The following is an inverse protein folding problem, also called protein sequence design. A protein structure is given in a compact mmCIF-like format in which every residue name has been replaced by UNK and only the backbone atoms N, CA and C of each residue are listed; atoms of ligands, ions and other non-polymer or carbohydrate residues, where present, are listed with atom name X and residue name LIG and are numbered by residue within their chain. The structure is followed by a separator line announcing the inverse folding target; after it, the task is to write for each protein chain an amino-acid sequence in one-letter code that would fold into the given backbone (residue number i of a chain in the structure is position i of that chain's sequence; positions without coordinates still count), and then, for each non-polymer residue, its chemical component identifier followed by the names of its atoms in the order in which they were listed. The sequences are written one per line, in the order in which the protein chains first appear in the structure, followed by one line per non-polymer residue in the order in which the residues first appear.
data_IF_075703366228
#
_entry.id   IF_075703366228
#
_cell.length_a   1.000
_cell.length_b   1.000
_cell.length_c   1.000
_cell.angle_alpha   90.00
_cell.angle_beta   90.00
_cell.angle_gamma   90.00
#
_symmetry.space_group_name_H-M   'P 1'
#
loop_
_entity.id
_entity.type
_entity.pdbx_description
1 polymer ?
#
# COMPACT_ATOMS: atom_id res chain seq x y z
N UNK A 1 -3.83 41.07 7.99
CA UNK A 1 -5.33 40.51 8.63
C UNK A 1 -5.61 40.68 10.29
N UNK A 2 -6.66 41.36 10.80
CA UNK A 2 -6.28 41.13 12.18
C UNK A 2 -6.75 40.08 12.87
N UNK A 3 -5.60 40.02 13.74
CA UNK A 3 -5.59 38.28 14.35
C UNK A 3 -7.17 37.50 14.68
N UNK A 4 -7.60 36.76 14.28
CA UNK A 4 -8.59 35.61 15.31
C UNK A 4 -8.93 35.43 16.80
N UNK A 5 -9.60 36.34 16.91
CA UNK A 5 -9.82 36.40 18.45
C UNK A 5 -10.66 35.33 19.05
N UNK A 6 -10.59 34.46 20.14
CA UNK A 6 -11.15 33.39 20.69
C UNK A 6 -12.32 33.25 20.55
N UNK A 7 -13.29 34.62 20.68
CA UNK A 7 -14.71 35.01 21.01
C UNK A 7 -15.35 35.05 19.14
N UNK A 8 -14.59 34.86 18.12
CA UNK A 8 -14.75 34.72 17.16
C UNK A 8 -15.17 33.08 16.54
N UNK A 9 -14.63 32.23 17.06
CA UNK A 9 -14.86 30.61 16.78
C UNK A 9 -15.88 29.93 18.19
N UNK A 10 -15.49 30.66 19.35
CA UNK A 10 -16.19 30.15 20.76
C UNK A 10 -16.73 31.29 20.93
N UNK A 11 -18.08 31.66 20.14
CA UNK A 11 -19.52 32.29 20.51
C UNK A 11 -20.29 32.62 21.70
N UNK A 12 -19.63 31.33 22.86
CA UNK A 12 -20.28 30.85 24.02
C UNK A 12 -20.55 31.75 24.46
N UNK A 13 -20.23 33.11 24.85
CA UNK A 13 -20.28 34.30 25.68
C UNK A 13 -21.25 35.24 25.25
N UNK A 14 -22.12 34.73 24.11
CA UNK A 14 -22.47 35.93 23.21
C UNK A 14 -24.49 35.73 23.78
N UNK A 15 -24.77 34.60 24.12
CA UNK A 15 -25.63 34.69 24.64
C UNK A 15 -26.66 33.35 24.08
N UNK A 16 -27.98 33.02 23.96
CA UNK A 16 -28.84 31.40 24.46
C UNK A 16 -28.53 30.68 23.37
N UNK A 17 -27.29 30.56 22.69
CA UNK A 17 -27.08 29.51 21.57
C UNK A 17 -26.30 28.14 22.62
N UNK A 18 -26.03 27.80 22.94
CA UNK A 18 -25.09 26.11 23.31
C UNK A 18 -24.59 25.77 22.13
N UNK A 19 -23.17 25.71 22.31
CA UNK A 19 -22.02 24.72 22.39
C UNK A 19 -22.00 23.79 21.69
N UNK A 20 -22.42 23.22 20.26
CA UNK A 20 -22.17 22.37 19.26
C UNK A 20 -22.21 23.24 17.90
N UNK A 21 -20.78 23.16 17.61
CA UNK A 21 -20.77 24.02 15.99
C UNK A 21 -21.57 22.51 14.83
N UNK A 22 -22.41 23.08 15.23
CA UNK A 22 -23.52 22.41 13.71
C UNK A 22 -23.97 23.47 12.85
N UNK A 23 -23.07 23.93 12.33
CA UNK A 23 -23.62 25.25 11.56
C UNK A 23 -22.27 24.76 10.70
N UNK A 24 -21.72 24.59 9.27
CA UNK A 24 -21.12 25.02 8.54
C UNK A 24 -20.60 26.28 8.53
N UNK A 25 -21.65 26.88 8.29
CA UNK A 25 -21.58 28.11 8.36
C UNK A 25 -20.15 29.23 9.24
N UNK A 26 -19.77 28.60 10.36
CA UNK A 26 -18.84 28.92 11.36
C UNK A 26 -17.27 28.48 10.11
N UNK A 27 -17.38 27.21 10.27
CA UNK A 27 -16.43 27.28 9.22
C UNK A 27 -16.53 27.91 8.07
N UNK A 28 -17.67 28.11 6.82
CA UNK A 28 -16.94 28.37 5.80
C UNK A 28 -16.80 30.08 5.84
N UNK A 29 -17.11 30.90 6.94
CA UNK A 29 -16.79 31.97 7.35
C UNK A 29 -15.16 32.08 7.12
N UNK A 30 -14.76 31.36 7.51
CA UNK A 30 -12.85 31.48 6.67
C UNK A 30 -12.84 30.91 5.59
N UNK A 31 -13.02 29.39 5.95
CA UNK A 31 -12.86 28.59 4.50
C UNK A 31 -13.44 28.62 3.24
N UNK A 32 -13.76 29.98 3.20
CA UNK A 32 -15.08 30.33 1.93
C UNK A 32 -13.68 30.47 0.95
N UNK A 33 -12.57 31.63 0.83
CA UNK A 33 -11.49 31.98 0.23
C UNK A 33 -10.59 31.97 0.86
N UNK A 34 -10.06 30.58 1.46
CA UNK A 34 -8.62 30.56 1.67
C UNK A 34 -8.07 30.63 0.43
N UNK A 35 -8.20 30.74 -1.18
CA UNK A 35 -7.14 30.66 -1.94
C UNK A 35 -6.89 32.28 -1.90
N UNK A 36 -7.64 33.11 -1.57
CA UNK A 36 -7.13 34.96 -1.31
C UNK A 36 -6.57 34.87 -0.03
N UNK A 37 -7.21 34.70 1.06
CA UNK A 37 -6.63 34.67 2.04
C UNK A 37 -5.25 34.01 2.76
N UNK A 38 -5.13 33.10 2.02
CA UNK A 38 -4.33 32.09 3.06
C UNK A 38 -3.80 31.64 1.99
N UNK A 39 -3.29 31.69 0.24
CA UNK A 39 -2.80 31.15 -0.96
C UNK A 39 -1.47 30.16 -0.80
N UNK A 40 -0.98 30.15 0.26
CA UNK A 40 0.58 29.31 0.96
C UNK A 40 0.08 27.61 1.55
N UNK A 41 -1.05 28.01 1.92
CA UNK A 41 -1.63 26.66 2.42
C UNK A 41 -2.16 25.72 1.09
N UNK A 42 -1.99 26.27 0.11
CA UNK A 42 -2.95 24.99 -1.30
C UNK A 42 -4.11 24.44 -0.77
N UNK A 43 -4.95 24.80 0.52
CA UNK A 43 -6.09 24.47 1.03
C UNK A 43 -7.30 25.44 0.16
N UNK A 44 -8.08 24.32 -0.61
CA UNK A 44 -9.23 24.37 -1.22
C UNK A 44 -10.65 25.23 -0.83
N UNK A 45 -10.94 26.19 -1.29
CA UNK A 45 -12.29 27.04 -0.94
C UNK A 45 -13.57 26.32 -0.83
N UNK A 46 -14.17 25.95 0.43
CA UNK A 46 -15.37 25.14 0.71
C UNK A 46 -16.50 26.15 0.62
N UNK A 47 -17.64 26.36 0.23
CA UNK A 47 -18.90 26.90 0.22
C UNK A 47 -20.22 26.49 1.05
N UNK A 48 -19.69 24.77 1.49
CA UNK A 48 -21.03 24.08 2.14
C UNK A 48 -20.55 22.40 1.95
N UNK A 49 -21.75 21.85 2.41
CA UNK A 49 -21.80 20.32 2.19
C UNK A 49 -22.98 20.21 2.38
N UNK A 50 -23.62 19.16 1.11
CA UNK A 50 -22.87 18.57 0.41
C UNK A 50 -22.31 19.77 -1.24
N UNK A 51 -23.41 20.97 -1.80
CA UNK A 51 -23.12 21.53 -2.08
C UNK A 51 -22.01 22.22 -2.30
N UNK A 52 -20.76 22.77 -2.61
CA UNK A 52 -19.66 23.63 -2.46
C UNK A 52 -18.56 22.90 -1.68
N UNK A 53 -18.45 22.28 -1.53
CA UNK A 53 -17.60 21.03 -1.18
C UNK A 53 -16.93 20.42 -2.62
N UNK A 54 -15.01 20.85 -2.56
CA UNK A 54 -13.99 20.41 -3.63
C UNK A 54 -14.28 18.88 -3.69
N UNK A 55 -13.78 17.99 -4.79
CA UNK A 55 -13.50 16.70 -4.50
C UNK A 55 -12.35 16.38 -3.43
N UNK A 56 -12.47 15.08 -2.92
CA UNK A 56 -11.14 14.74 -1.81
C UNK A 56 -10.17 14.99 -2.59
N UNK A 57 -9.21 14.67 -1.55
CA UNK A 57 -7.58 14.90 -1.71
C UNK A 57 -6.94 13.58 -1.00
N UNK A 58 -6.65 13.13 -1.83
CA UNK A 58 -6.12 11.06 -1.30
C UNK A 58 -4.63 11.36 -0.66
N UNK A 59 -3.94 10.75 -0.24
CA UNK A 59 -3.15 10.57 0.17
C UNK A 59 -2.47 9.49 -1.33
N UNK A 60 -1.51 8.93 -1.58
CA UNK A 60 -1.55 8.46 -3.19
C UNK A 60 0.43 8.30 -2.89
N UNK A 61 0.99 6.62 -2.91
CA UNK A 61 2.44 6.96 -2.99
C UNK A 61 3.19 7.16 -4.59
N UNK A 62 3.78 7.69 -4.34
CA UNK A 62 4.11 8.43 -5.88
C UNK A 62 5.62 7.61 -6.08
N UNK A 63 6.45 7.13 -4.97
CA UNK A 63 7.81 6.65 -5.13
C UNK A 63 7.92 5.31 -3.74
N UNK A 64 7.76 4.10 -3.65
CA UNK A 64 7.67 3.61 -3.07
C UNK A 64 9.38 3.13 -2.52
N UNK A 65 10.20 3.33 -3.39
CA UNK A 65 11.79 2.89 -3.07
C UNK A 65 11.96 4.46 -2.77
N UNK A 66 11.74 5.56 -2.56
CA UNK A 66 11.77 6.63 -1.45
C UNK A 66 11.12 7.02 -0.69
N UNK A 67 10.20 6.01 -0.08
CA UNK A 67 9.03 6.00 0.52
C UNK A 67 8.34 7.43 0.44
N UNK A 68 8.24 8.19 -0.63
CA UNK A 68 7.15 9.44 -0.88
C UNK A 68 5.88 9.28 -1.37
N UNK A 69 5.17 10.04 -0.74
CA UNK A 69 4.14 10.30 -0.99
C UNK A 69 3.71 11.13 -1.30
N UNK A 70 1.96 11.44 -1.76
CA UNK A 70 1.65 12.84 -2.26
C UNK A 70 -0.01 13.21 -1.74
N UNK A 71 -0.21 14.25 -2.02
CA UNK A 71 -1.97 14.42 -1.91
C UNK A 71 -2.25 14.79 -3.37
N UNK A 72 -3.23 14.09 -3.96
CA UNK A 72 -3.64 14.50 -5.21
C UNK A 72 -5.26 14.42 -4.98
N UNK A 73 -6.14 15.34 -5.77
CA UNK A 73 -6.88 15.35 -6.00
C UNK A 73 -7.52 14.27 -7.03
N UNK A 74 -9.04 13.44 -6.36
CA UNK A 74 -9.29 12.35 -6.71
C UNK A 74 -9.97 13.26 -8.22
N UNK A 75 -10.38 14.04 -8.08
CA UNK A 75 -11.16 15.09 -9.37
C UNK A 75 -9.97 15.01 -10.97
N UNK A 76 -8.84 14.69 -10.30
CA UNK A 76 -7.91 15.22 -11.25
C UNK A 76 -8.01 14.73 -12.58
N UNK A 77 -7.64 14.93 -13.63
CA UNK A 77 -7.13 14.36 -14.91
C UNK A 77 -6.01 14.78 -15.83
N UNK A 78 -5.12 13.89 -15.57
CA UNK A 78 -5.48 12.28 -15.73
C UNK A 78 -5.54 11.76 -14.17
N UNK A 79 -6.47 10.93 -14.23
CA UNK A 79 -7.40 10.01 -12.79
C UNK A 79 -5.75 9.80 -11.85
N UNK A 80 -5.95 9.99 -11.11
CA UNK A 80 -4.53 9.93 -9.83
C UNK A 80 -4.40 8.29 -9.72
N UNK A 81 -3.15 7.54 -9.76
CA UNK A 81 -2.54 6.40 -9.67
C UNK A 81 -1.82 6.12 -8.47
N UNK A 82 -1.94 4.92 -7.88
CA UNK A 82 -0.98 4.78 -6.73
C UNK A 82 0.03 4.13 -7.41
N UNK A 83 1.36 4.13 -6.27
CA UNK A 83 2.58 3.64 -7.36
C UNK A 83 3.06 2.85 -6.03
N UNK A 84 2.43 1.46 -5.85
CA UNK A 84 3.09 0.65 -4.15
C UNK A 84 4.23 0.17 -4.23
N UNK A 85 4.44 -0.26 -5.31
CA UNK A 85 5.49 -1.19 -5.84
C UNK A 85 5.20 -1.90 -5.92
N UNK A 86 3.92 -2.77 -5.75
CA UNK A 86 3.41 -4.21 -6.17
C UNK A 86 2.52 -4.21 -7.40
N UNK A 87 3.01 -5.63 -7.50
CA UNK A 87 2.00 -6.05 -8.98
C UNK A 87 0.58 -6.99 -8.05
N UNK A 88 -0.82 -6.61 -8.49
CA UNK A 88 -1.48 -6.92 -7.74
C UNK A 88 -2.88 -6.98 -8.74
N UNK A 89 -3.75 -8.02 -8.64
CA UNK A 89 -4.85 -7.45 -9.11
C UNK A 89 -6.49 -8.17 -7.97
N UNK A 90 -7.07 -7.08 -7.75
CA UNK A 90 -7.76 -7.44 -7.04
C UNK A 90 -9.03 -8.70 -7.99
N UNK A 91 -9.51 -7.44 -8.87
CA UNK A 91 -10.42 -8.61 -9.88
C UNK A 91 -9.94 -10.42 -9.98
N UNK A 92 -8.65 -10.21 -10.25
CA UNK A 92 -7.88 -11.31 -10.38
C UNK A 92 -8.17 -12.75 -9.08
N UNK A 93 -8.51 -11.91 -7.47
CA UNK A 93 -8.15 -12.87 -6.62
C UNK A 93 -9.61 -12.80 -6.32
N UNK A 94 -10.38 -11.87 -6.75
CA UNK A 94 -12.51 -11.61 -6.52
C UNK A 94 -12.85 -12.56 -7.38
N UNK A 95 -12.21 -13.15 -8.17
CA UNK A 95 -13.02 -14.16 -9.48
C UNK A 95 -13.37 -15.42 -8.51
N UNK A 96 -14.22 -16.03 -8.62
CA UNK A 96 -15.13 -17.29 -7.91
C UNK A 96 -14.34 -18.05 -8.89
N UNK A 97 -14.50 -18.34 -10.15
CA UNK A 97 -14.04 -19.66 -10.94
C UNK A 97 -12.64 -19.81 -10.47
N UNK A 98 -11.96 -18.79 -11.21
CA UNK A 98 -9.92 -18.65 -10.84
C UNK A 98 -10.02 -19.32 -9.61
N UNK A 99 -10.28 -18.57 -8.17
CA UNK A 99 -10.21 -19.14 -7.39
C UNK A 99 -10.07 -20.70 -7.01
N UNK A 100 -11.47 -21.28 -7.42
CA UNK A 100 -11.24 -22.52 -7.56
C UNK A 100 -10.53 -23.41 -8.17
N UNK A 101 -10.49 -22.80 -9.56
CA UNK A 101 -8.99 -23.40 -10.45
C UNK A 101 -8.03 -23.54 -9.58
N UNK A 102 -7.41 -22.91 -8.85
CA UNK A 102 -6.22 -23.19 -8.21
C UNK A 102 -6.74 -23.63 -6.69
N UNK A 103 -7.80 -24.56 -6.80
CA UNK A 103 -8.15 -25.40 -5.37
C UNK A 103 -8.18 -24.63 -4.45
N UNK A 104 -8.41 -23.04 -4.06
CA UNK A 104 -8.23 -22.59 -3.10
C UNK A 104 -9.73 -21.91 -3.31
N UNK A 105 -10.72 -21.62 -1.86
CA UNK A 105 -11.89 -21.53 -1.61
C UNK A 105 -11.74 -20.07 -2.45
N UNK A 106 -13.36 -19.80 -2.46
CA UNK A 106 -12.87 -18.10 -3.20
C UNK A 106 -13.32 -17.05 -2.26
N UNK A 107 -12.00 -15.64 -2.72
CA UNK A 107 -12.18 -14.68 -1.51
C UNK A 107 -13.31 -13.60 -1.51
N UNK A 108 -13.25 -13.34 -0.71
CA UNK A 108 -13.71 -11.82 -0.48
C UNK A 108 -12.99 -10.74 0.77
N UNK A 109 -13.73 -10.01 0.28
CA UNK A 109 -12.47 -8.37 0.97
C UNK A 109 -12.14 -8.58 2.78
N UNK A 110 -13.42 -9.58 3.44
CA UNK A 110 -12.57 -9.95 4.83
C UNK A 110 -11.40 -11.29 4.94
N UNK A 111 -11.17 -11.74 3.98
CA UNK A 111 -9.76 -12.43 3.91
C UNK A 111 -8.18 -11.44 3.63
N UNK A 112 -8.31 -10.42 2.99
CA UNK A 112 -7.58 -9.59 2.98
C UNK A 112 -8.04 -8.02 4.04
N UNK A 113 -8.33 -7.47 4.05
CA UNK A 113 -8.68 -6.26 4.70
C UNK A 113 -9.26 -7.02 5.93
N UNK A 114 -8.54 -6.92 6.76
CA UNK A 114 -8.61 -7.17 8.58
C UNK A 114 -9.06 -5.26 9.24
N UNK A 115 -10.04 -5.41 9.63
CA UNK A 115 -10.97 -4.24 10.35
C UNK A 115 -9.83 -4.10 11.92
N UNK A 116 -9.32 -2.89 11.76
CA UNK A 116 -8.73 -1.96 12.98
C UNK A 116 -9.82 -1.96 13.75
N UNK A 117 -8.88 -2.80 15.08
CA UNK A 117 -10.28 -2.43 16.48
C UNK A 117 -10.68 -1.61 16.38
N UNK A 118 -11.03 -0.27 16.03
CA UNK A 118 -11.23 1.29 15.94
C UNK A 118 -11.85 1.45 14.86
N UNK A 119 -12.36 0.13 14.34
CA UNK A 119 -12.93 0.49 13.27
C UNK A 119 -12.88 1.47 12.03
N UNK A 120 -12.15 2.42 12.57
CA UNK A 120 -11.46 3.44 12.09
C UNK A 120 -10.43 3.38 9.86
N UNK A 121 -9.94 1.95 10.39
CA UNK A 121 -9.72 1.57 9.28
C UNK A 121 -9.39 -0.03 9.30
N UNK A 122 -8.60 -0.44 8.49
CA UNK A 122 -7.83 -2.10 8.39
C UNK A 122 -6.19 -1.79 8.87
N UNK A 123 -5.93 -3.10 9.57
CA UNK A 123 -4.50 -3.73 9.71
C UNK A 123 -4.00 -3.62 8.29
N UNK A 124 -2.35 -3.16 8.10
CA UNK A 124 -1.52 -3.55 7.50
C UNK A 124 -1.60 -4.62 6.85
N UNK A 125 -1.45 -4.68 5.53
CA UNK A 125 -1.52 -6.43 4.91
C UNK A 125 0.45 -6.70 4.63
N UNK A 126 0.25 -7.70 5.21
CA UNK A 126 1.26 -8.71 4.99
C UNK A 126 1.52 -9.40 4.25
N UNK A 127 3.01 -10.19 3.31
CA UNK A 127 3.02 -11.42 2.88
C UNK A 127 2.73 -12.74 4.19
N UNK A 128 2.46 -12.59 5.36
CA UNK A 128 2.67 -13.88 6.21
C UNK A 128 1.16 -14.19 6.22
N UNK A 129 0.40 -12.80 6.34
CA UNK A 129 -0.88 -12.74 7.28
C UNK A 129 -2.05 -13.22 6.05
N UNK A 130 -1.53 -12.77 4.52
CA UNK A 130 -2.72 -12.59 3.97
C UNK A 130 -2.45 -13.62 2.48
N UNK A 131 -0.83 -13.58 2.21
CA UNK A 131 -0.61 -13.74 0.82
C UNK A 131 -0.19 -15.53 0.87
N UNK A 132 0.65 -15.55 1.90
CA UNK A 132 1.57 -17.37 2.34
C UNK A 132 0.74 -18.21 1.81
N UNK A 133 -0.59 -18.43 2.22
CA UNK A 133 -1.77 -19.24 2.37
C UNK A 133 -1.97 -19.89 0.94
N UNK A 134 -1.66 -19.21 -0.04
CA UNK A 134 -1.92 -19.23 -1.54
C UNK A 134 -0.59 -19.40 -2.56
N UNK A 135 0.22 -18.38 -1.68
CA UNK A 135 1.24 -18.10 -2.33
C UNK A 135 2.67 -18.49 -1.63
N UNK A 136 2.80 -19.82 -2.12
CA UNK A 136 3.93 -20.26 -0.64
C UNK A 136 5.12 -20.06 -1.29
N UNK A 137 6.06 -19.31 -0.81
CA UNK A 137 7.59 -19.36 -1.34
C UNK A 137 8.76 -20.74 -1.21
N UNK A 138 7.49 -21.29 -1.97
CA UNK A 138 9.02 -22.87 -2.19
C UNK A 138 8.88 -22.98 -3.72
N UNK A 139 9.79 -23.05 -3.95
CA UNK A 139 10.29 -22.80 -5.66
C UNK A 139 11.16 -24.41 -6.35
N UNK A 140 11.47 -25.09 -5.40
CA UNK A 140 12.26 -26.53 -5.37
C UNK A 140 11.79 -27.25 -4.31
N UNK A 141 11.17 -28.54 -4.60
CA UNK A 141 11.19 -29.58 -3.40
C UNK A 141 11.97 -30.01 -2.39
N UNK A 142 13.67 -30.00 -2.98
CA UNK A 142 14.76 -30.28 -2.05
C UNK A 142 14.96 -28.65 -1.98
N UNK A 143 14.29 -27.67 -1.95
CA UNK A 143 14.88 -26.23 -1.48
C UNK A 143 14.40 -26.11 0.12
N UNK A 144 14.74 -25.65 0.99
CA UNK A 144 13.28 -25.00 1.86
C UNK A 144 13.12 -23.60 1.86
N UNK A 145 12.11 -23.56 2.05
CA UNK A 145 10.94 -22.44 1.74
C UNK A 145 11.86 -20.68 2.23
N UNK A 146 11.93 -20.15 0.83
CA UNK A 146 12.61 -18.54 1.36
C UNK A 146 11.77 -18.05 2.41
N UNK A 147 12.00 -17.17 3.29
CA UNK A 147 11.44 -16.08 3.77
C UNK A 147 11.42 -15.49 3.37
N UNK A 148 10.08 -14.39 3.07
CA UNK A 148 9.78 -13.38 2.54
C UNK A 148 10.01 -12.15 3.79
N UNK A 149 11.20 -11.14 2.85
CA UNK A 149 12.32 -10.01 3.58
C UNK A 149 12.73 -9.34 2.42
N UNK A 150 13.88 -9.28 3.08
CA UNK A 150 14.95 -8.48 2.08
C UNK A 150 15.67 -9.17 0.83
N UNK A 151 15.56 -9.01 -0.59
CA UNK A 151 16.09 -9.57 -1.18
C UNK A 151 17.74 -9.64 -1.78
N UNK A 152 17.75 -9.22 -0.19
CA UNK A 152 19.31 -8.90 -0.20
C UNK A 152 20.03 -10.02 -0.03
N UNK A 153 21.20 -10.72 -0.61
CA UNK A 153 21.65 -11.98 -0.15
C UNK A 153 21.02 -13.12 -0.75
N UNK A 154 19.77 -13.22 -1.22
CA UNK A 154 19.46 -14.72 -1.85
C UNK A 154 20.02 -15.47 -3.02
N UNK A 155 21.04 -14.62 -3.82
CA UNK A 155 21.99 -14.89 -4.40
C UNK A 155 23.01 -16.13 -4.01
N UNK A 156 23.44 -15.79 -2.83
CA UNK A 156 24.53 -16.08 -2.19
C UNK A 156 24.28 -17.10 -1.17
N UNK A 157 22.68 -17.35 -0.68
CA UNK A 157 22.31 -18.21 0.04
C UNK A 157 22.01 -19.51 -0.65
N UNK A 158 21.64 -18.97 -2.08
CA UNK A 158 21.01 -20.34 -3.03
C UNK A 158 22.30 -20.52 -3.27
N UNK A 159 23.60 -20.18 -3.91
CA UNK A 159 25.02 -20.13 -4.12
C UNK A 159 25.93 -21.42 -3.00
N UNK A 160 25.42 -20.86 -1.74
CA UNK A 160 26.02 -21.20 -0.28
C UNK A 160 25.68 -23.22 -0.38
N UNK A 161 23.75 -23.00 -0.81
CA UNK A 161 23.33 -24.33 -1.23
C UNK A 161 23.83 -25.32 -1.86
N UNK A 162 24.30 -25.29 -2.90
CA UNK A 162 24.52 -25.98 -3.90
C UNK A 162 25.56 -25.99 -3.69
N UNK A 163 26.82 -25.58 -3.35
CA UNK A 163 28.55 -25.47 -2.83
C UNK A 163 28.48 -26.69 -1.88
N UNK A 164 27.73 -26.62 -0.68
CA UNK A 164 27.56 -27.75 0.58
C UNK A 164 26.74 -28.63 -0.28
N UNK A 165 25.89 -29.41 -0.96
CA UNK A 165 25.46 -30.12 -1.28
C UNK A 165 26.22 -30.63 -2.43
N UNK A 166 27.03 -30.19 -3.24
CA UNK A 166 28.38 -30.79 -4.44
C UNK A 166 29.28 -31.11 -3.29
N UNK A 167 29.69 -30.68 -2.49
CA UNK A 167 30.66 -31.66 -1.29
C UNK A 167 30.08 -32.15 -0.62
N UNK A 168 29.16 -32.79 -0.24
CA UNK A 168 28.03 -33.52 0.44
C UNK A 168 27.95 -34.97 -0.50
N UNK A 169 27.58 -34.92 -1.69
CA UNK A 169 26.57 -35.61 -2.70
C UNK A 169 27.47 -35.82 -3.70
N UNK A 170 28.77 -34.67 -4.10
CA UNK A 170 29.54 -34.50 -5.22
C UNK A 170 28.93 -34.15 -6.32
N UNK A 171 29.21 -33.94 -7.23
CA UNK A 171 28.60 -33.41 -8.81
C UNK A 171 28.34 -34.87 -9.80
N UNK A 172 27.19 -34.84 -10.15
CA UNK A 172 27.25 -35.65 -11.05
C UNK A 172 27.78 -35.84 -12.22
N UNK A 173 29.08 -36.57 -12.47
CA UNK A 173 30.09 -36.23 -13.62
C UNK A 173 28.86 -37.02 -14.97
N UNK A 174 29.42 -35.67 -15.79
CA UNK A 174 28.92 -36.27 -17.21
C UNK A 174 29.50 -38.22 -17.62
N UNK A 175 28.66 -38.85 -17.92
CA UNK A 175 29.21 -40.07 -18.58
C UNK A 175 30.36 -40.13 -19.41
N UNK A 176 31.36 -39.66 -19.22
CA UNK A 176 32.66 -39.51 -19.82
C UNK A 176 33.60 -40.85 -19.23
N UNK A 177 34.97 -41.16 -20.90
CA UNK A 177 35.57 -42.60 -19.88
C UNK A 177 36.08 -42.48 -19.18
N UNK A 178 35.91 -43.29 -18.27
CA UNK A 178 36.52 -43.45 -16.55
C UNK A 178 38.05 -44.17 -17.06
N UNK A 179 39.22 -43.19 -17.26
CA UNK A 179 40.65 -43.43 -17.16
C UNK A 179 41.43 -41.97 -16.60
N UNK A 180 41.39 -41.60 -15.71
CA UNK A 180 42.55 -41.31 -15.16
C UNK A 180 43.76 -41.85 -14.74
N UNK A 181 44.39 -41.45 -15.91
CA UNK A 181 46.28 -41.95 -16.08
C UNK A 181 47.00 -40.91 -14.87
N UNK A 182 47.57 -42.05 -13.66
CA UNK A 182 48.06 -40.96 -12.36
C UNK A 182 49.70 -41.24 -12.91
N UNK A 183 50.86 -40.23 -12.73
CA UNK A 183 52.31 -40.93 -12.74
C UNK A 183 51.83 -41.38 -11.17
N UNK A 184 52.71 -42.53 -10.78
CA UNK A 184 53.36 -43.32 -9.67
C UNK A 184 53.98 -42.02 -8.72
N UNK A 185 54.04 -41.72 -7.56
CA UNK A 185 54.71 -40.81 -6.78
C UNK A 185 53.93 -39.69 -6.52
N UNK A 186 53.13 -39.20 -7.11
CA UNK A 186 52.32 -37.90 -6.87
C UNK A 186 51.42 -37.67 -5.87
N UNK A 187 51.47 -37.08 -5.12
CA UNK A 187 51.10 -36.41 -3.89
C UNK A 187 49.61 -36.18 -4.16
N UNK A 188 48.55 -36.50 -4.21
CA UNK A 188 46.79 -36.15 -4.17
C UNK A 188 47.09 -34.79 -3.55
N UNK A 189 47.48 -33.49 -4.23
CA UNK A 189 46.93 -32.31 -4.27
C UNK A 189 45.25 -32.75 -3.83
N UNK A 190 44.11 -32.45 -3.52
CA UNK A 190 42.81 -32.42 -3.38
C UNK A 190 42.70 -31.57 -4.41
N UNK A 191 42.60 -31.85 -5.82
CA UNK A 191 41.70 -30.89 -6.91
C UNK A 191 40.40 -30.95 -6.68
N UNK A 192 39.56 -29.71 -6.96
CA UNK A 192 38.23 -29.39 -7.19
C UNK A 192 37.85 -30.65 -7.81
N UNK A 193 36.73 -31.25 -7.99
CA UNK A 193 36.92 -32.04 -8.75
C UNK A 193 36.22 -31.14 -10.76
N UNK A 194 36.67 -31.95 -11.35
CA UNK A 194 36.77 -31.00 -12.62
C UNK A 194 34.81 -30.53 -13.07
N UNK A 195 34.73 -29.67 -13.06
CA UNK A 195 33.09 -28.99 -13.32
C UNK A 195 32.58 -29.14 -12.38
N UNK A 196 33.04 -28.83 -10.75
CA UNK A 196 32.19 -28.86 -9.77
C UNK A 196 31.76 -27.42 -9.37
N UNK A 197 32.48 -26.12 -9.92
CA UNK A 197 32.01 -24.24 -9.97
C UNK A 197 31.14 -24.66 -10.93
N UNK A 198 31.70 -25.04 -11.83
CA UNK A 198 30.65 -24.62 -13.10
C UNK A 198 28.96 -25.90 -12.68
N UNK A 199 29.14 -26.75 -12.34
CA UNK A 199 27.73 -27.33 -12.08
C UNK A 199 26.72 -26.22 -10.73
N UNK A 200 27.92 -26.19 -9.68
CA UNK A 200 27.14 -24.88 -8.79
C UNK A 200 26.56 -23.53 -9.31
N UNK A 201 27.25 -22.95 -10.33
CA UNK A 201 26.87 -22.09 -11.09
C UNK A 201 25.77 -22.53 -11.74
N UNK A 202 25.57 -23.20 -12.94
CA UNK A 202 24.86 -23.90 -13.24
C UNK A 202 23.46 -24.15 -12.56
N UNK A 203 23.06 -24.69 -11.25
CA UNK A 203 22.16 -24.94 -10.76
C UNK A 203 21.66 -23.69 -10.03
N UNK A 204 22.69 -23.05 -9.30
CA UNK A 204 22.05 -21.37 -8.86
C UNK A 204 21.88 -20.55 -9.58
N UNK A 205 22.20 -20.45 -10.99
CA UNK A 205 21.52 -19.65 -12.32
C UNK A 205 19.64 -20.27 -12.13
N UNK A 206 19.64 -21.42 -12.48
CA UNK A 206 18.85 -22.41 -12.97
C UNK A 206 17.63 -21.61 -11.21
N UNK A 207 17.99 -22.28 -10.32
CA UNK A 207 17.26 -21.65 -9.12
C UNK A 207 16.73 -19.98 -9.21
N UNK A 208 18.04 -19.21 -9.00
CA UNK A 208 17.41 -18.26 -9.02
C UNK A 208 16.07 -17.66 -10.58
N UNK A 209 16.48 -18.23 -11.85
CA UNK A 209 15.20 -18.48 -12.53
C UNK A 209 13.68 -18.24 -11.95
N UNK A 210 13.89 -19.43 -11.26
CA UNK A 210 12.58 -20.13 -10.72
C UNK A 210 12.26 -19.04 -9.39
N UNK A 211 13.25 -18.77 -8.75
CA UNK A 211 12.88 -18.07 -7.47
C UNK A 211 12.05 -16.36 -7.86
N UNK A 212 12.40 -16.06 -9.17
CA UNK A 212 12.42 -14.53 -9.64
C UNK A 212 11.64 -14.37 -10.87
N UNK A 213 10.77 -15.76 -10.92
CA UNK A 213 9.97 -15.96 -12.03
C UNK A 213 8.65 -15.32 -11.83
N UNK A 214 8.00 -14.59 -13.52
CA UNK A 214 6.90 -13.51 -13.14
C UNK A 214 5.37 -14.24 -12.89
N UNK A 215 5.55 -15.50 -13.11
CA UNK A 215 4.41 -16.48 -12.67
C UNK A 215 4.40 -17.06 -11.16
N UNK A 216 5.17 -17.60 -10.70
CA UNK A 216 5.63 -18.19 -9.48
C UNK A 216 6.83 -17.80 -8.90
N UNK A 217 7.37 -16.74 -8.84
CA UNK A 217 8.71 -16.57 -7.96
C UNK A 217 8.21 -14.77 -7.92
N UNK A 218 9.22 -14.32 -7.17
CA UNK A 218 9.33 -12.73 -6.66
C UNK A 218 8.40 -12.03 -7.46
N UNK A 219 8.60 -12.09 -8.97
CA UNK A 219 8.34 -11.14 -10.04
C UNK A 219 6.55 -11.17 -10.48
N UNK A 220 5.85 -12.35 -9.48
CA UNK A 220 4.41 -12.53 -9.63
C UNK A 220 4.09 -11.33 -8.65
N UNK A 221 4.65 -10.92 -7.91
CA UNK A 221 3.98 -9.85 -7.15
C UNK A 221 4.87 -8.81 -7.01
N UNK A 222 6.11 -8.99 -6.78
CA UNK A 222 7.01 -7.52 -7.28
C UNK A 222 7.28 -7.19 -8.37
N UNK A 223 7.74 -5.52 -8.64
CA UNK A 223 8.33 -5.10 -9.79
C UNK A 223 9.62 -5.16 -9.89
N UNK A 224 10.37 -5.95 -10.76
CA UNK A 224 11.57 -6.02 -10.93
C UNK A 224 12.67 -4.67 -10.66
N UNK A 225 13.83 -4.42 -10.51
CA UNK A 225 14.47 -3.32 -9.74
C UNK A 225 16.27 -4.11 -10.68
N UNK A 226 16.07 -3.21 -12.18
CA UNK A 226 17.16 -3.94 -12.88
C UNK A 226 18.30 -2.94 -12.31
N UNK A 227 17.88 -1.95 -12.17
CA UNK A 227 19.31 -1.09 -11.66
C UNK A 227 19.97 -1.38 -10.53
N UNK A 228 19.29 -2.00 -9.51
CA UNK A 228 20.13 -3.19 -8.30
C UNK A 228 21.02 -4.23 -9.11
N UNK A 229 19.81 -4.84 -9.76
CA UNK A 229 20.70 -6.22 -10.34
C UNK A 229 19.64 -6.80 -11.15
N UNK A 230 19.56 -8.32 -11.59
CA UNK A 230 18.91 -9.24 -12.15
C UNK A 230 18.09 -9.94 -11.15
N UNK A 231 18.32 -9.97 -10.07
CA UNK A 231 17.14 -10.65 -9.17
C UNK A 231 16.94 -10.15 -8.27
N UNK A 232 16.98 -8.66 -8.00
CA UNK A 232 16.41 -8.04 -7.37
C UNK A 232 15.00 -7.38 -7.40
N UNK A 233 13.85 -6.87 -6.76
CA UNK A 233 12.46 -6.32 -6.67
C UNK A 233 12.52 -4.82 -6.09
N UNK A 234 11.72 -3.97 -6.83
CA UNK A 234 11.41 -3.05 -6.49
C UNK A 234 10.79 -2.82 -4.55
N UNK A 235 10.91 -2.05 -4.13
CA UNK A 235 10.14 -2.26 -2.09
C UNK A 235 8.84 -1.97 -2.79
N UNK A 236 8.37 -2.36 -1.81
CA UNK A 236 6.93 -2.04 -1.54
C UNK A 236 6.55 -1.16 -0.42
N UNK A 237 5.53 0.17 -0.55
CA UNK A 237 4.84 0.33 0.19
C UNK A 237 3.60 0.81 -0.18
N UNK A 238 2.97 0.16 1.02
CA UNK A 238 1.28 0.42 1.18
C UNK A 238 0.86 1.17 2.32
N UNK A 239 0.10 2.14 1.90
CA UNK A 239 -0.70 3.00 2.71
C UNK A 239 -2.19 2.06 3.03
N UNK A 240 -2.12 2.44 4.49
CA UNK A 240 -3.64 1.89 5.28
C UNK A 240 -4.49 3.26 5.73
N UNK A 241 -4.12 3.94 5.42
CA UNK A 241 -5.04 5.44 5.47
C UNK A 241 -4.42 6.44 4.08
N UNK A 242 -5.46 6.68 3.17
CA UNK A 242 -5.75 7.50 2.13
C UNK A 242 -6.22 8.69 2.39
N UNK A 243 -7.22 9.20 3.46
CA UNK A 243 -8.15 9.85 3.80
C UNK A 243 -7.27 10.54 5.06
N UNK A 244 -5.90 10.38 5.49
CA UNK A 244 -5.21 10.78 6.46
C UNK A 244 -5.89 11.28 7.38
N UNK A 245 -6.10 13.19 6.87
CA UNK A 245 -6.78 13.87 7.74
C UNK A 245 -8.46 13.94 8.05
N UNK A 246 -8.69 12.92 7.41
CA UNK A 246 -10.89 12.61 7.38
C UNK A 246 -10.38 11.81 8.40
N UNK A 247 -12.04 11.55 9.38
CA UNK A 247 -12.39 10.17 10.06
C UNK A 247 -13.70 10.42 9.16
N UNK A 248 -13.05 8.66 8.73
CA UNK A 248 -14.15 7.94 8.40
C UNK A 248 -14.46 6.27 8.75
N UNK A 249 -15.31 6.16 9.66
CA UNK A 249 -15.94 4.90 10.33
C UNK A 249 -16.23 3.75 9.83
N UNK A 250 -15.62 2.86 9.18
CA UNK A 250 -16.45 1.24 8.69
C UNK A 250 -16.88 0.89 9.37
N UNK A 251 -17.06 0.88 10.66
CA UNK A 251 -18.01 0.19 11.76
C UNK A 251 -19.47 0.99 12.09
N UNK A 252 -19.53 2.30 11.46
CA UNK A 252 -20.75 2.83 11.57
C UNK A 252 -21.44 2.27 9.91
N UNK A 253 -20.54 2.40 9.01
CA UNK A 253 -21.24 1.89 7.41
C UNK A 253 -21.07 0.25 7.37
N UNK A 254 -21.00 -0.67 8.66
CA UNK A 254 -20.94 -1.78 8.44
C UNK A 254 -22.01 -3.13 7.42
N UNK A 255 -23.59 -1.96 7.72
CA UNK A 255 -24.33 -2.80 6.66
C UNK A 255 -24.17 -2.67 4.90
N UNK A 256 -23.07 -1.48 4.36
CA UNK A 256 -23.29 -1.49 3.64
C UNK A 256 -21.91 -2.35 3.15
N UNK A 257 -22.83 -2.60 1.96
CA UNK A 257 -21.71 -3.29 1.15
C UNK A 257 -20.28 -2.84 0.37
N UNK A 258 -19.05 -3.76 0.49
CA UNK A 258 -17.84 -2.80 0.20
C UNK A 258 -18.02 -2.03 -1.13
N UNK A 259 -18.49 -3.24 -1.80
CA UNK A 259 -18.63 -2.73 -3.66
C UNK A 259 -19.12 -1.39 -3.65
N UNK A 260 -20.56 -1.10 -3.28
CA UNK A 260 -21.28 -0.01 -3.06
C UNK A 260 -20.08 1.40 -3.14
N UNK A 261 -18.76 1.17 -2.41
CA UNK A 261 -18.35 2.38 -2.29
C UNK A 261 -16.65 2.15 -3.28
N UNK A 262 -16.52 1.06 -3.41
CA UNK A 262 -14.77 0.92 -3.77
C UNK A 262 -15.37 -0.31 -4.61
N UNK A 263 -14.93 0.07 -5.73
CA UNK A 263 -14.89 -0.78 -7.12
C UNK A 263 -13.57 -2.23 -7.04
N UNK A 264 -13.59 -2.67 -6.66
CA UNK A 264 -12.34 -3.76 -6.34
C UNK A 264 -12.06 -4.48 -7.39
N UNK A 265 -13.58 -5.01 -7.56
CA UNK A 265 -13.91 -6.32 -8.79
C UNK A 265 -13.68 -6.12 -10.22
N UNK A 266 -12.89 -4.64 -10.71
CA UNK A 266 -12.73 -4.45 -12.02
C UNK A 266 -11.47 -3.96 -11.92
N UNK A 267 -10.53 -3.55 -10.54
CA UNK A 267 -9.45 -3.22 -10.19
C UNK A 267 -8.11 -4.31 -10.97
N UNK A 268 -7.96 -4.64 -12.00
CA UNK A 268 -7.00 -5.01 -12.82
C UNK A 268 -5.35 -5.20 -12.07
N UNK A 269 -4.91 -3.67 -11.70
CA UNK A 269 -3.90 -3.65 -11.25
C UNK A 269 -3.58 -2.43 -9.55
N UNK A 270 -2.77 -2.52 -9.49
CA UNK A 270 -2.71 -2.23 -8.31
C UNK A 270 -2.34 -0.69 -7.58
N UNK A 271 -2.08 0.24 -8.95
CA UNK A 271 -1.95 1.62 -9.39
C UNK A 271 -3.27 1.75 -8.87
N UNK A 272 -4.63 1.61 -9.38
CA UNK A 272 -5.68 1.75 -9.43
C UNK A 272 -6.40 2.69 -7.98
N UNK A 273 -6.81 3.70 -7.90
CA UNK A 273 -7.16 4.20 -6.84
C UNK A 273 -8.40 3.83 -6.30
N UNK A 274 -8.87 3.00 -5.47
CA UNK A 274 -10.53 2.64 -4.73
C UNK A 274 -10.93 3.52 -4.09
N UNK A 275 -10.00 4.49 -3.42
CA UNK A 275 -11.34 5.41 -2.77
C UNK A 275 -12.44 6.53 -3.53
N UNK A 276 -13.66 5.80 -3.19
CA UNK A 276 -14.45 6.88 -3.56
C UNK A 276 -14.44 7.88 -3.93
N UNK A 277 -14.91 9.11 -4.75
CA UNK A 277 -14.72 10.37 -5.18
C UNK A 277 -16.18 11.15 -3.90
N UNK A 278 -16.38 12.09 -3.98
CA UNK A 278 -17.38 12.78 -3.00
C UNK A 278 -18.84 12.19 -3.33
N UNK A 279 -18.70 12.33 -4.83
CA UNK A 279 -20.42 11.86 -4.89
C UNK A 279 -21.45 10.44 -4.89
N UNK A 280 -20.05 9.59 -4.20
CA UNK A 280 -20.88 8.64 -3.72
C UNK A 280 -21.27 8.68 -2.33
N UNK A 281 -20.48 9.59 -1.37
CA UNK A 281 -20.57 9.93 -0.28
C UNK A 281 -22.49 10.54 0.71
N UNK A 282 -22.41 11.35 -1.07
CA UNK A 282 -23.63 12.28 -0.79
C UNK A 282 -24.99 12.16 -1.38
N UNK A 283 -24.88 10.48 -1.89
CA UNK A 283 -26.02 9.54 -2.08
C UNK A 283 -26.39 9.26 -0.90
N UNK A 284 -25.90 9.14 0.25
CA UNK A 284 -26.26 9.10 1.67
C UNK A 284 -26.30 10.26 2.37
N UNK A 285 -25.32 11.35 2.87
CA UNK A 285 -24.85 12.06 3.32
C UNK A 285 -25.38 13.61 2.53
N UNK A 286 -26.26 14.40 3.31
CA UNK A 286 -27.05 15.92 3.04
C UNK A 286 -26.44 16.10 4.08
N UNK A 287 -26.84 17.60 3.67
CA UNK A 287 -26.41 18.68 4.17
C UNK A 287 -26.88 18.88 6.05
N UNK A 288 -26.60 19.95 7.14
CA UNK A 288 -26.44 19.57 7.88
C UNK A 288 -28.29 19.40 8.42
N UNK A 289 -29.30 19.75 7.08
CA UNK A 289 -30.42 20.64 6.94
C UNK A 289 -31.43 19.45 6.11
N UNK A 290 -30.67 18.44 5.97
CA UNK A 290 -31.29 17.21 5.04
C UNK A 290 -32.40 15.99 6.23
N UNK A 291 -33.82 16.32 4.97
CA UNK A 291 -34.30 15.48 5.21
C UNK A 291 -34.46 13.91 5.54
N UNK A 292 -33.82 13.58 4.49
CA UNK A 292 -33.83 12.19 4.12
C UNK A 292 -32.24 11.67 3.74
N UNK A 293 -31.26 12.28 3.76
CA UNK A 293 -29.59 11.47 4.23
C UNK A 293 -29.54 12.20 5.55
N UNK A 294 -28.43 11.07 6.03
CA UNK A 294 -27.66 11.82 7.43
C UNK A 294 -27.03 12.84 7.06
N UNK A 295 -27.54 13.82 8.13
CA UNK A 295 -27.59 14.92 8.64
C UNK A 295 -25.78 14.93 8.77
N UNK A 296 -25.12 15.82 7.67
CA UNK A 296 -23.31 16.02 7.84
C UNK A 296 -23.23 17.58 8.27
N UNK A 297 -22.53 17.37 9.00
CA UNK A 297 -21.32 19.14 8.95
C UNK A 297 -20.08 18.90 8.64
N UNK A 298 -19.61 20.32 8.72
CA UNK A 298 -17.62 19.71 8.66
C UNK A 298 -17.12 18.89 9.59
N UNK A 299 -17.76 19.10 10.63
CA UNK A 299 -17.12 18.29 11.14
C UNK A 299 -17.66 16.98 11.91
N UNK A 300 -17.95 16.37 10.79
CA UNK A 300 -18.65 14.86 10.39
C UNK A 300 -17.26 14.29 10.18
N UNK A 301 -16.54 14.78 8.90
CA UNK A 301 -15.29 14.07 8.73
C UNK A 301 -14.22 15.10 8.90
N UNK A 302 -14.19 16.04 9.15
CA UNK A 302 -12.85 16.68 9.79
C UNK A 302 -13.11 16.75 11.25
N UNK A 303 -11.77 16.70 11.76
CA UNK A 303 -11.64 16.93 13.31
C UNK A 303 -11.34 18.75 13.24
N UNK A 304 -11.73 19.14 13.92
CA UNK A 304 -11.24 20.99 14.20
C UNK A 304 -10.23 21.09 14.77
N UNK A 305 -10.35 20.41 16.26
CA UNK A 305 -9.36 20.36 17.17
C UNK A 305 -8.59 19.38 17.01
N UNK A 306 -7.26 19.69 16.12
CA UNK A 306 -5.98 19.00 15.88
C UNK A 306 -4.64 19.30 16.41
N UNK A 307 -4.66 18.37 17.89
CA UNK A 307 -3.42 18.48 19.40
C UNK A 307 -2.65 18.54 18.32
N UNK A 308 -2.21 17.75 17.52
CA UNK A 308 -1.20 17.72 17.02
C UNK A 308 -0.13 18.72 15.84
N UNK A 309 -1.58 19.36 15.80
CA UNK A 309 -1.15 20.87 14.89
C UNK A 309 -1.22 22.28 16.08
N UNK A 310 -0.77 21.79 17.25
CA UNK A 310 -0.97 22.32 18.70
C UNK A 310 -2.15 23.46 18.20
N UNK A 311 -2.16 24.71 19.71
CA UNK A 311 -3.21 25.46 19.39
C UNK A 311 -3.00 26.29 18.12
N UNK A 312 -4.27 26.81 17.76
CA UNK A 312 -4.99 27.80 16.64
C UNK A 312 -4.12 28.85 17.26
N UNK A 313 -3.00 29.72 16.80
CA UNK A 313 -2.04 31.13 17.38
C UNK A 313 -2.20 32.12 16.18
N UNK A 314 -2.72 33.01 16.57
CA UNK A 314 -2.28 34.32 15.39
C UNK A 314 -1.18 33.90 14.87
N UNK A 315 -1.80 34.38 13.48
CA UNK A 315 -0.26 34.69 13.17
C UNK A 315 0.41 36.28 13.15
N UNK A 316 1.32 36.49 14.08
CA UNK A 316 2.04 37.52 14.51
C UNK A 316 2.16 37.87 13.11
N UNK A 317 1.85 38.58 12.33
CA UNK A 317 2.60 39.35 11.22
C UNK A 317 3.28 40.26 11.90
N UNK A 318 4.93 40.04 11.91
CA UNK A 318 6.03 41.26 12.56
C UNK A 318 6.20 42.30 11.26
N UNK A 319 5.34 42.99 11.10
CA UNK A 319 5.51 43.98 10.78
C UNK A 319 6.55 44.24 9.66
N UNK A 320 6.99 44.80 8.83
CA UNK A 320 7.96 45.36 8.30
C UNK A 320 7.99 47.19 9.06
#
# INVERSE_FOLDING_TARGET
MQGTRCAQCHEEHRGLHSLVIRENALCVKCHRSLSVTAPKTAIRDVRGFPDGHPQFRVTLVSDAAKKSVEKVDLGADPKPADHPGLVFSHAAHLDVQKMRGTGHDPLDCANCHVKEPSGQGFLAITYEGQCQRCHALKFDPELPQIQHGSDDGIEKVVEGFYAARAIERGVPTPSGPEIERRVPGAVAVPSEPPGRLAWVRQQTTGALEVIYDKRRGCFQCHISDPARGQYRVAPVLMLTRFLAPAVFDHTKHAPIVCGDCHDARHSQVSSNVLIPGRENCVTCHGSETSSFNVQSTCTTCHVFHRQELGPIRQVNTVAK
#
